data_IF_966152582702
#
_entry.id   IF_966152582702
#
_cell.length_a   1.000
_cell.length_b   1.000
_cell.length_c   1.000
_cell.angle_alpha   90.00
_cell.angle_beta   90.00
_cell.angle_gamma   90.00
#
_symmetry.space_group_name_H-M   'P 1'
#
loop_
_entity.id
_entity.type
_entity.pdbx_description
1 polymer ?
#
# COMPACT_ATOMS: atom_id res chain seq x y z
N UNK A 1 -6.48 -13.47 7.66
CA UNK A 1 -5.16 -13.26 7.57
C UNK A 1 -4.22 -13.03 6.29
N UNK A 2 -3.26 -12.44 5.88
CA UNK A 2 -2.80 -11.34 5.19
C UNK A 2 -1.49 -10.20 5.08
N UNK A 3 -1.36 -9.77 4.66
CA UNK A 3 0.06 -9.15 4.44
C UNK A 3 -0.37 -7.18 4.63
N UNK A 4 0.43 -6.40 5.93
CA UNK A 4 -0.69 -5.76 5.94
C UNK A 4 0.90 -4.42 5.00
N UNK A 5 0.22 -3.52 4.23
CA UNK A 5 1.36 -2.81 3.80
C UNK A 5 0.26 -1.20 4.15
N UNK A 6 1.97 -1.01 4.26
CA UNK A 6 1.88 0.99 4.73
C UNK A 6 2.00 1.67 3.57
N UNK A 7 1.70 2.52 2.96
CA UNK A 7 1.50 3.43 1.58
C UNK A 7 2.13 5.10 2.50
N UNK A 8 2.93 5.91 1.87
CA UNK A 8 3.06 7.43 2.46
C UNK A 8 2.83 8.11 1.04
N UNK A 9 1.99 9.09 1.99
CA UNK A 9 1.48 9.54 0.66
C UNK A 9 1.76 11.02 1.15
N UNK A 10 2.91 11.94 -0.01
CA UNK A 10 3.87 13.22 0.81
C UNK A 10 2.85 13.91 0.41
N UNK A 11 1.61 14.55 -0.29
CA UNK A 11 0.70 15.27 -0.35
C UNK A 11 -0.23 16.41 0.59
N UNK A 12 -0.54 14.83 1.61
CA UNK A 12 -1.58 15.06 2.46
C UNK A 12 -0.71 14.61 3.81
N UNK A 13 0.73 14.14 4.12
CA UNK A 13 1.32 13.65 4.93
C UNK A 13 0.60 12.74 5.59
N UNK A 14 -0.28 11.53 5.17
CA UNK A 14 -0.84 10.63 5.71
C UNK A 14 -0.31 9.33 5.14
N UNK A 15 -0.28 8.61 6.57
CA UNK A 15 -0.21 7.06 5.85
C UNK A 15 -1.25 6.40 5.88
N UNK A 16 -1.37 5.50 4.49
CA UNK A 16 -2.63 4.89 4.12
C UNK A 16 -2.30 3.16 3.86
N UNK A 17 -3.22 2.52 5.45
CA UNK A 17 -3.11 1.32 4.82
C UNK A 17 -3.59 0.47 3.70
N UNK A 18 -2.84 -0.58 3.05
CA UNK A 18 -2.30 -1.19 2.54
C UNK A 18 -2.90 -2.87 2.89
N UNK A 19 -3.98 -3.59 2.36
CA UNK A 19 -4.10 -5.13 2.40
C UNK A 19 -4.00 -5.89 1.40
N UNK A 20 -3.21 -7.15 1.32
CA UNK A 20 -3.36 -7.92 0.69
C UNK A 20 -3.48 -9.26 0.94
N UNK A 21 -5.06 -9.84 0.86
CA UNK A 21 -5.32 -11.34 1.38
C UNK A 21 -4.36 -12.23 1.44
N UNK A 22 -4.20 -13.08 2.04
CA UNK A 22 -2.91 -14.35 2.22
C UNK A 22 -3.02 -15.27 0.57
N UNK A 23 -4.23 -15.41 0.08
CA UNK A 23 -4.11 -16.13 -1.16
C UNK A 23 -3.91 -15.23 -2.19
N UNK A 24 -3.73 -13.94 -1.96
CA UNK A 24 -2.74 -13.13 -3.17
C UNK A 24 -1.53 -12.78 -3.13
N UNK A 25 -0.64 -12.82 -2.06
CA UNK A 25 0.39 -12.28 -1.15
C UNK A 25 1.82 -12.69 -2.12
N UNK A 26 1.38 -13.93 -2.72
CA UNK A 26 2.53 -14.34 -3.46
C UNK A 26 2.50 -13.80 -4.92
N UNK A 27 1.65 -12.79 -5.45
CA UNK A 27 1.18 -12.36 -6.92
C UNK A 27 1.54 -11.07 -6.77
N UNK A 28 1.56 -10.13 -5.59
CA UNK A 28 1.63 -8.62 -5.32
C UNK A 28 3.11 -8.88 -5.09
N UNK A 29 3.75 -9.53 -3.78
CA UNK A 29 4.67 -9.46 -3.02
C UNK A 29 5.83 -9.23 -3.72
N UNK A 30 6.59 -9.73 -4.80
CA UNK A 30 7.71 -9.26 -5.82
C UNK A 30 7.63 -8.27 -6.57
N UNK A 31 6.33 -7.20 -6.74
CA UNK A 31 6.42 -5.96 -7.19
C UNK A 31 6.44 -4.95 -5.85
N UNK A 32 6.53 -5.20 -4.46
CA UNK A 32 6.57 -4.42 -3.35
C UNK A 32 8.27 -4.73 -2.58
N UNK A 33 8.53 -3.91 -3.02
CA UNK A 33 9.70 -3.17 -2.21
C UNK A 33 9.82 -1.61 -1.20
N UNK A 34 10.40 -2.36 -0.41
CA UNK A 34 10.33 -0.85 1.03
C UNK A 34 11.00 0.23 0.23
N UNK A 35 10.70 1.56 0.25
CA UNK A 35 11.22 2.81 -0.26
C UNK A 35 11.04 2.89 -1.45
N UNK A 36 9.98 2.15 -2.57
CA UNK A 36 10.01 2.33 -3.86
C UNK A 36 8.70 2.97 -3.29
N UNK A 37 8.41 3.72 -4.87
CA UNK A 37 7.25 4.58 -5.17
C UNK A 37 6.70 3.88 -6.46
N UNK A 38 5.34 2.86 -5.65
CA UNK A 38 4.65 2.43 -6.66
C UNK A 38 3.12 3.54 -7.04
N UNK A 39 2.31 3.28 -8.03
CA UNK A 39 0.79 3.26 -8.39
C UNK A 39 0.12 2.19 -8.15
N UNK A 40 -0.67 2.23 -7.48
CA UNK A 40 -1.47 1.12 -7.23
C UNK A 40 -2.95 1.76 -7.85
N UNK A 41 -3.08 0.38 -8.78
CA UNK A 41 -4.87 0.55 -9.99
C UNK A 41 -5.76 -0.65 -9.56
N UNK A 42 -7.21 0.04 -9.64
CA UNK A 42 -8.19 -1.23 -9.19
C UNK A 42 -8.26 -1.76 -8.04
N UNK A 43 -8.18 -0.95 -6.84
CA UNK A 43 -8.43 -1.93 -6.04
C UNK A 43 -9.42 -1.11 -5.18
N UNK A 44 -9.67 -2.08 -4.10
CA UNK A 44 -11.04 -1.70 -3.07
C UNK A 44 -10.56 -0.95 -1.48
N UNK A 45 -11.96 -0.09 -1.75
CA UNK A 45 -11.73 0.84 -0.48
C UNK A 45 -12.84 0.40 1.06
N UNK A 46 -11.76 0.04 1.58
CA UNK A 46 -12.82 -1.08 2.72
C UNK A 46 -12.55 0.31 3.78
N UNK A 47 -13.82 -0.18 5.11
CA UNK A 47 -13.28 0.70 6.69
C UNK A 47 -12.58 -0.28 7.28
N UNK A 48 -10.90 0.29 7.73
CA UNK A 48 -10.66 -0.49 8.82
C UNK A 48 -11.46 -0.44 10.06
N UNK A 49 -11.16 -1.95 9.69
CA UNK A 49 -11.68 -2.32 11.84
C UNK A 49 -10.75 -2.14 12.68
N UNK A 50 -11.56 -1.18 13.66
CA UNK A 50 -10.63 -0.36 14.57
C UNK A 50 -9.50 -1.00 15.73
N UNK A 51 -10.01 -2.49 15.51
CA UNK A 51 -8.63 -3.18 16.11
C UNK A 51 -7.00 -3.60 15.27
N UNK A 52 -6.09 -2.49 15.62
CA UNK A 52 -5.01 -2.48 15.31
C UNK A 52 -4.96 -1.34 14.11
N UNK A 53 -5.40 -0.28 14.32
CA UNK A 53 -4.78 0.54 13.59
C UNK A 53 -3.47 1.56 13.87
N UNK A 54 -2.68 1.46 12.90
CA UNK A 54 -1.68 1.98 12.73
C UNK A 54 -1.83 3.58 12.64
N UNK A 55 -3.22 3.72 12.25
CA UNK A 55 -3.51 4.88 11.39
C UNK A 55 -4.76 5.58 11.96
N UNK A 56 -5.09 6.95 12.35
CA UNK A 56 -6.61 6.99 12.25
C UNK A 56 -7.68 7.28 11.03
N UNK A 57 -6.83 7.23 9.91
CA UNK A 57 -7.61 7.24 9.00
C UNK A 57 -8.81 5.75 8.70
N UNK A 58 -9.80 6.00 8.36
CA UNK A 58 -11.08 4.95 8.66
C UNK A 58 -11.14 4.02 7.57
N UNK A 59 -10.05 4.13 6.49
CA UNK A 59 -10.33 3.30 5.08
C UNK A 59 -8.85 2.79 5.23
N UNK A 60 -8.58 1.46 4.32
CA UNK A 60 -7.86 0.72 3.52
C UNK A 60 -8.34 0.37 2.02
N UNK A 61 -6.80 0.85 1.40
CA UNK A 61 -6.54 -0.01 0.27
C UNK A 61 -7.05 -1.50 0.42
N UNK A 62 -7.86 -2.11 0.20
CA UNK A 62 -7.82 -3.67 0.04
C UNK A 62 -7.52 -3.90 -1.64
N UNK A 63 -6.19 -5.36 -1.70
CA UNK A 63 -6.31 -5.19 -3.07
C UNK A 63 -6.89 -6.83 -3.53
N UNK A 64 -7.43 -6.45 -4.75
CA UNK A 64 -8.00 -7.87 -5.68
C UNK A 64 -7.52 -8.17 -6.53
N UNK A 65 -8.53 -9.28 -7.62
CA UNK A 65 -7.57 -9.91 -8.53
C UNK A 65 -7.54 -9.31 -9.52
N UNK A 66 -8.11 -7.49 -9.58
CA UNK A 66 -8.02 -7.09 -10.45
C UNK A 66 -6.99 -5.70 -10.39
N UNK A 67 -6.37 -5.70 -9.23
CA UNK A 67 -5.11 -4.56 -8.42
C UNK A 67 -4.01 -4.58 -9.42
N UNK A 68 -3.49 -3.57 -9.88
CA UNK A 68 -2.46 -3.65 -10.45
C UNK A 68 -1.19 -2.54 -10.04
N UNK A 69 0.07 -3.26 -9.67
CA UNK A 69 1.09 -2.75 -9.41
C UNK A 69 2.11 -1.79 -10.32
N UNK A 70 2.60 -0.69 -10.47
CA UNK A 70 3.71 0.04 -11.40
C UNK A 70 4.53 0.50 -10.28
N UNK A 71 5.80 0.38 -10.94
CA UNK A 71 6.71 1.11 -10.50
C UNK A 71 6.91 2.52 -10.93
N UNK A 72 6.97 3.47 -10.53
CA UNK A 72 6.98 4.56 -10.76
C UNK A 72 8.58 5.04 -10.82
N UNK A 73 9.14 4.87 -11.95
CA UNK A 73 10.52 5.29 -11.95
C UNK A 73 11.34 6.62 -11.95
N UNK A 74 10.68 7.60 -13.12
CA UNK A 74 10.84 9.26 -13.21
C UNK A 74 10.10 9.72 -12.57
N UNK A 75 10.92 10.99 -12.12
CA UNK A 75 10.05 11.87 -11.60
C UNK A 75 9.85 12.01 -9.93
N UNK A 76 9.48 10.57 -10.00
CA UNK A 76 8.85 10.11 -7.93
C UNK A 76 9.87 10.83 -7.05
N UNK A 77 8.80 11.25 -6.28
CA UNK A 77 9.43 11.98 -4.74
C UNK A 77 11.04 10.75 -4.33
N UNK A 78 11.91 10.98 -3.62
CA UNK A 78 13.03 10.61 -3.29
C UNK A 78 12.69 9.97 -2.00
N UNK A 79 12.28 8.97 -1.34
CA UNK A 79 12.28 8.84 0.33
C UNK A 79 13.88 8.62 1.06
N UNK A 80 14.90 9.36 0.96
CA UNK A 80 15.78 9.62 1.82
C UNK A 80 15.75 8.39 3.40
N UNK A 81 16.47 6.94 2.75
CA UNK A 81 16.48 6.27 3.88
C UNK A 81 17.74 6.46 4.48
N UNK A 82 17.86 6.97 5.79
CA UNK A 82 18.84 7.18 6.14
C UNK A 82 19.01 5.67 6.91
N UNK A 83 20.03 5.04 6.29
CA UNK A 83 20.44 4.04 6.99
C UNK A 83 21.30 3.95 8.32
#
# INVERSE_FOLDING_TARGET
MGITVLFLDEKVNLVIHGFIPAGRANHYMPSLKAGFIVKVDRFEVARCSSMYKIIDHPFIIRFISPTIIYEVNTGAPKINLQS
#
